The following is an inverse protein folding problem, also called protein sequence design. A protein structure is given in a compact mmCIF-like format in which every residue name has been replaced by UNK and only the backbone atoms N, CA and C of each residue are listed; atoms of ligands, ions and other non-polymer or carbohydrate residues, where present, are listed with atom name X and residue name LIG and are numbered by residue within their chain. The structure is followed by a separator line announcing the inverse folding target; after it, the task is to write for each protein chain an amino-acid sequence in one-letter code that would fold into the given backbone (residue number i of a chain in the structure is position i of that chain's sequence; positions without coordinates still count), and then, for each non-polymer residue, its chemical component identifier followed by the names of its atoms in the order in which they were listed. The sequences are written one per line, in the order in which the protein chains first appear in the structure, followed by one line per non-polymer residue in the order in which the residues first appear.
data_IF_630804046321
#
_entry.id   IF_630804046321
#
_cell.length_a   1.000
_cell.length_b   1.000
_cell.length_c   1.000
_cell.angle_alpha   90.00
_cell.angle_beta   90.00
_cell.angle_gamma   90.00
#
_symmetry.space_group_name_H-M   'P 1'
#
loop_
_entity.id
_entity.type
_entity.pdbx_description
1 polymer ?
#
# COMPACT_ATOMS: atom_id res chain seq x y z
N UNK A 1 25.74 -25.83 -1.46
CA UNK A 1 26.00 -27.41 -0.96
C UNK A 1 25.06 -28.11 -1.30
N UNK A 2 25.29 -29.17 -2.24
CA UNK A 2 24.62 -29.97 -2.89
C UNK A 2 24.25 -30.54 -1.98
N UNK A 3 22.76 -31.51 -2.52
CA UNK A 3 21.87 -32.65 -1.71
C UNK A 3 22.64 -33.60 -1.08
N UNK A 4 23.71 -33.95 -1.78
CA UNK A 4 24.47 -35.10 -1.11
C UNK A 4 25.68 -34.68 0.01
N UNK A 5 26.23 -33.70 0.28
CA UNK A 5 26.85 -32.87 1.30
C UNK A 5 25.64 -32.66 2.47
N UNK A 6 24.61 -32.27 2.77
CA UNK A 6 23.74 -31.98 3.31
C UNK A 6 23.43 -33.60 4.52
N UNK A 7 23.24 -34.40 3.37
CA UNK A 7 22.50 -35.75 3.51
C UNK A 7 23.95 -36.54 4.38
N UNK A 8 24.92 -36.27 4.00
CA UNK A 8 26.55 -37.06 5.11
C UNK A 8 26.33 -36.06 5.88
N UNK A 9 26.36 -34.80 6.18
CA UNK A 9 26.82 -34.02 6.88
C UNK A 9 25.81 -33.88 8.28
N UNK A 10 24.27 -34.10 8.14
CA UNK A 10 22.94 -34.56 8.90
C UNK A 10 23.05 -35.85 9.35
N UNK A 11 23.41 -36.86 8.50
CA UNK A 11 23.38 -37.82 9.48
C UNK A 11 24.76 -38.02 10.36
N UNK A 12 26.18 -37.59 9.95
CA UNK A 12 26.78 -37.21 10.70
C UNK A 12 27.01 -36.60 12.67
N UNK A 13 25.77 -35.63 12.10
CA UNK A 13 25.86 -34.50 13.36
C UNK A 13 24.70 -35.63 14.01
N UNK A 14 23.90 -36.19 13.57
CA UNK A 14 23.19 -37.44 14.40
C UNK A 14 23.85 -38.07 15.20
N UNK A 15 24.92 -38.14 14.15
CA UNK A 15 26.22 -39.61 15.00
C UNK A 15 25.99 -41.14 14.44
N UNK A 16 25.10 -40.88 13.05
CA UNK A 16 24.33 -42.51 12.45
C UNK A 16 25.44 -42.72 11.17
N UNK A 17 25.28 -44.36 11.25
CA UNK A 17 25.83 -44.82 10.13
C UNK A 17 25.07 -44.52 9.11
N UNK A 18 25.67 -45.25 7.59
CA UNK A 18 24.80 -45.44 6.57
C UNK A 18 23.90 -46.87 6.50
N UNK A 19 24.12 -47.04 7.24
CA UNK A 19 23.12 -48.56 7.84
C UNK A 19 22.05 -48.06 8.67
N UNK A 20 22.36 -47.57 9.64
CA UNK A 20 21.33 -46.80 10.51
C UNK A 20 20.10 -45.73 9.97
N UNK A 21 21.23 -44.41 9.39
CA UNK A 21 19.85 -44.40 8.50
C UNK A 21 19.52 -44.86 7.18
N UNK A 22 19.29 -45.45 6.51
CA UNK A 22 18.50 -46.72 5.66
C UNK A 22 17.96 -46.99 6.51
N UNK A 23 17.78 -47.87 7.80
CA UNK A 23 16.74 -48.83 8.78
C UNK A 23 15.81 -47.67 8.86
N UNK A 24 15.93 -46.04 8.93
CA UNK A 24 15.43 -45.33 9.74
C UNK A 24 14.04 -44.66 8.40
N UNK A 25 14.88 -44.80 7.52
CA UNK A 25 14.06 -44.31 6.06
C UNK A 25 13.78 -45.53 5.51
N UNK A 26 13.56 -46.90 5.98
CA UNK A 26 13.93 -48.06 5.52
C UNK A 26 13.87 -48.35 3.67
N UNK A 27 15.22 -48.02 3.62
CA UNK A 27 15.53 -48.37 1.95
C UNK A 27 16.89 -48.95 2.45
N UNK A 28 17.57 -49.56 1.76
CA UNK A 28 18.93 -50.30 1.04
C UNK A 28 20.10 -49.76 1.57
N UNK A 29 21.16 -50.06 2.88
CA UNK A 29 22.13 -49.24 2.76
C UNK A 29 22.86 -48.57 1.32
N UNK A 30 22.79 -49.55 0.31
CA UNK A 30 22.87 -48.90 -0.72
C UNK A 30 22.10 -47.58 -1.65
N UNK A 31 21.45 -47.68 -1.50
CA UNK A 31 20.25 -46.25 -1.63
C UNK A 31 21.51 -44.70 -1.02
N UNK A 32 21.61 -44.91 0.01
CA UNK A 32 21.98 -43.99 0.73
C UNK A 32 23.88 -43.87 0.23
N UNK A 33 24.39 -44.80 0.49
CA UNK A 33 25.33 -45.01 -0.60
C UNK A 33 25.42 -44.35 -1.69
N UNK A 34 24.29 -44.51 -2.15
CA UNK A 34 24.23 -43.89 -4.08
C UNK A 34 23.79 -42.30 -3.89
N UNK A 35 23.02 -41.89 -2.57
CA UNK A 35 22.42 -40.46 -2.60
C UNK A 35 23.57 -39.86 -2.08
N UNK A 36 24.33 -40.25 -0.80
CA UNK A 36 25.33 -39.36 -0.28
C UNK A 36 26.71 -39.23 -1.35
N UNK A 37 26.87 -40.35 -2.71
CA UNK A 37 27.59 -40.29 -3.81
C UNK A 37 27.29 -39.45 -4.85
N UNK A 38 26.40 -38.71 -4.86
CA UNK A 38 25.30 -38.17 -5.43
C UNK A 38 25.56 -38.98 -7.10
N UNK A 39 25.34 -40.12 -6.43
CA UNK A 39 24.79 -41.02 -8.09
C UNK A 39 23.63 -41.19 -8.28
N UNK A 40 22.56 -40.85 -7.33
CA UNK A 40 21.21 -40.63 -7.37
C UNK A 40 20.55 -39.80 -6.31
N UNK A 41 19.42 -39.06 -6.44
CA UNK A 41 18.70 -38.34 -6.11
C UNK A 41 17.44 -39.15 -5.21
N UNK A 42 17.37 -39.02 -4.05
CA UNK A 42 16.06 -39.51 -3.42
C UNK A 42 14.43 -39.35 -4.12
N UNK A 43 13.38 -39.76 -3.87
CA UNK A 43 12.39 -39.24 -4.29
C UNK A 43 11.98 -38.37 -3.15
N UNK A 44 10.89 -37.36 -3.54
CA UNK A 44 10.46 -36.63 -2.74
C UNK A 44 9.86 -36.64 -1.97
N UNK A 45 9.40 -38.28 -1.36
CA UNK A 45 8.85 -39.10 0.16
C UNK A 45 9.78 -38.69 0.86
N UNK A 46 11.02 -39.26 0.35
CA UNK A 46 12.23 -39.86 0.86
C UNK A 46 12.60 -38.53 1.53
N UNK A 47 13.01 -37.69 0.70
CA UNK A 47 13.20 -35.95 1.38
C UNK A 47 12.42 -35.92 2.18
N UNK A 48 11.24 -35.52 2.42
CA UNK A 48 10.49 -35.49 3.08
C UNK A 48 10.76 -35.84 4.48
N UNK A 49 10.83 -37.12 4.50
CA UNK A 49 10.73 -38.23 5.52
C UNK A 49 12.51 -38.07 6.15
N UNK A 50 13.40 -37.70 5.63
CA UNK A 50 14.45 -37.48 5.72
C UNK A 50 15.29 -35.50 6.71
N UNK A 51 14.15 -34.93 6.29
CA UNK A 51 14.03 -33.71 7.17
C UNK A 51 13.19 -33.68 7.95
N UNK A 52 12.10 -35.06 8.26
CA UNK A 52 11.60 -34.98 9.59
C UNK A 52 12.66 -35.86 10.64
N UNK A 53 13.24 -36.66 10.12
CA UNK A 53 14.32 -37.27 10.53
C UNK A 53 15.13 -36.69 11.22
N UNK A 54 16.27 -35.55 10.25
CA UNK A 54 17.23 -34.84 10.85
C UNK A 54 16.53 -33.45 11.26
N UNK A 55 15.22 -33.36 11.63
CA UNK A 55 15.07 -31.84 11.77
C UNK A 55 15.04 -30.60 11.31
N UNK A 56 15.33 -31.15 9.78
CA UNK A 56 15.53 -29.33 8.98
C UNK A 56 14.30 -29.41 8.11
N UNK A 57 14.45 -28.16 7.81
CA UNK A 57 13.51 -27.89 6.50
C UNK A 57 13.30 -28.66 5.33
N UNK A 58 12.20 -29.12 4.20
CA UNK A 58 12.65 -29.73 3.41
C UNK A 58 13.60 -28.68 2.70
N UNK A 59 13.45 -27.43 2.09
CA UNK A 59 13.70 -26.29 1.59
C UNK A 59 15.34 -26.31 1.79
N UNK A 60 15.82 -26.82 2.96
CA UNK A 60 17.45 -26.85 3.65
C UNK A 60 17.72 -27.82 2.88
N UNK A 61 16.81 -28.90 2.61
CA UNK A 61 17.75 -30.18 1.30
C UNK A 61 17.92 -29.75 0.47
N UNK A 62 16.89 -29.05 -0.10
CA UNK A 62 16.99 -29.15 -1.68
C UNK A 62 17.13 -27.97 -2.26
N UNK A 63 17.76 -26.96 -1.46
CA UNK A 63 18.19 -25.55 -2.46
C UNK A 63 19.76 -25.40 -1.36
N UNK A 64 20.24 -25.00 -2.78
CA UNK A 64 21.98 -25.23 -2.86
C UNK A 64 22.72 -24.21 -2.14
N UNK A 65 22.27 -22.83 -1.58
CA UNK A 65 22.77 -22.06 -0.55
C UNK A 65 21.98 -21.61 0.79
N UNK A 66 21.71 -22.68 0.83
CA UNK A 66 20.96 -22.70 2.65
C UNK A 66 22.30 -23.09 3.70
N UNK A 67 22.83 -22.62 4.64
CA UNK A 67 23.32 -22.64 5.45
C UNK A 67 22.36 -23.49 6.64
N UNK A 68 23.35 -24.66 7.72
CA UNK A 68 22.43 -25.07 8.79
C UNK A 68 22.08 -24.11 9.39
N UNK A 69 20.62 -23.47 9.84
CA UNK A 69 20.51 -22.96 11.07
C UNK A 69 20.86 -24.10 11.95
N UNK A 70 21.19 -23.15 13.05
CA UNK A 70 21.35 -24.12 14.51
C UNK A 70 20.12 -24.66 15.16
N UNK A 71 20.18 -25.96 14.95
CA UNK A 71 18.99 -26.75 15.82
C UNK A 71 18.02 -26.26 17.17
N UNK A 72 17.18 -25.70 17.29
CA UNK A 72 16.47 -25.62 18.55
C UNK A 72 15.27 -26.63 18.17
N UNK A 73 15.96 -27.47 18.85
CA UNK A 73 14.59 -28.90 19.03
C UNK A 73 13.49 -28.04 20.46
N UNK A 74 12.35 -28.10 20.20
CA UNK A 74 11.50 -27.84 21.23
C UNK A 74 10.19 -28.24 20.26
N UNK A 75 9.71 -29.36 20.70
CA UNK A 75 8.26 -30.13 21.09
C UNK A 75 7.39 -29.01 20.19
N UNK A 76 6.60 -29.64 19.09
CA UNK A 76 5.49 -29.65 19.13
C UNK A 76 4.20 -29.78 19.75
N UNK A 77 3.81 -28.22 20.49
CA UNK A 77 2.97 -27.91 21.20
C UNK A 77 2.31 -26.74 19.75
N UNK A 78 0.77 -26.85 19.80
CA UNK A 78 -0.07 -25.65 19.03
C UNK A 78 0.02 -24.49 20.72
N UNK A 79 1.14 -24.33 20.12
CA UNK A 79 1.55 -22.54 20.71
C UNK A 79 0.90 -21.36 19.99
N UNK A 80 -0.36 -20.57 20.31
CA UNK A 80 -0.48 -19.53 19.87
C UNK A 80 1.00 -18.07 20.80
N UNK A 81 1.88 -18.37 20.00
CA UNK A 81 3.48 -18.10 20.72
C UNK A 81 4.31 -17.13 19.31
N UNK A 82 3.73 -15.83 19.68
CA UNK A 82 4.64 -14.71 19.12
C UNK A 82 6.33 -15.08 18.46
N UNK A 83 6.34 -15.43 17.56
CA UNK A 83 7.61 -15.22 16.69
C UNK A 83 7.51 -13.48 16.66
N UNK A 84 8.79 -13.10 17.63
CA UNK A 84 8.88 -11.76 17.70
C UNK A 84 8.67 -11.04 16.50
N UNK A 85 7.52 -10.16 16.59
CA UNK A 85 7.23 -9.08 15.83
C UNK A 85 6.43 -9.05 14.69
N UNK A 86 6.58 -10.29 14.08
CA UNK A 86 6.38 -10.59 12.50
C UNK A 86 4.23 -11.15 12.83
N UNK A 87 3.53 -10.63 11.61
CA UNK A 87 2.18 -11.09 11.68
C UNK A 87 2.25 -12.07 10.71
N UNK A 88 1.52 -13.27 10.98
CA UNK A 88 1.05 -14.64 9.80
C UNK A 88 0.38 -14.19 9.23
N UNK A 89 0.11 -13.76 7.79
CA UNK A 89 -1.07 -13.91 7.12
C UNK A 89 -1.10 -15.06 6.45
N UNK A 90 -2.24 -15.68 6.66
CA UNK A 90 -2.50 -16.85 5.75
C UNK A 90 -3.35 -16.33 4.52
N UNK A 91 -3.15 -17.96 3.73
CA UNK A 91 -4.01 -17.11 2.20
C UNK A 91 -5.32 -16.57 2.15
N UNK A 92 -6.11 -17.17 3.36
CA UNK A 92 -7.49 -16.79 3.17
C UNK A 92 -7.96 -15.54 3.61
N UNK A 93 -7.17 -14.57 4.59
CA UNK A 93 -6.62 -13.33 5.14
C UNK A 93 -6.17 -12.35 3.39
N UNK A 94 -5.37 -13.05 3.12
CA UNK A 94 -5.17 -12.08 1.45
C UNK A 94 -6.12 -12.11 0.65
N UNK A 95 -6.84 -13.29 0.58
CA UNK A 95 -7.96 -13.08 -0.61
C UNK A 95 -8.96 -12.25 0.26
N UNK A 96 -9.36 -12.40 1.36
CA UNK A 96 -10.18 -11.58 1.73
C UNK A 96 -10.10 -9.89 1.91
N UNK A 97 -9.13 -9.56 2.17
CA UNK A 97 -8.02 -8.40 1.92
C UNK A 97 -7.99 -7.92 0.79
N UNK A 98 -7.86 -8.20 0.07
CA UNK A 98 -7.21 -8.33 -1.42
C UNK A 98 -9.10 -7.72 -2.06
N UNK A 99 -10.10 -8.73 -1.84
CA UNK A 99 -11.37 -8.74 -2.35
C UNK A 99 -11.93 -7.65 -1.95
N UNK A 100 -11.85 -7.48 -0.29
CA UNK A 100 -11.92 -5.68 0.39
C UNK A 100 -11.85 -4.45 -0.31
N UNK A 101 -10.29 -5.03 -0.44
CA UNK A 101 -10.14 -3.56 -1.72
C UNK A 101 -10.35 -3.17 -2.46
N UNK A 102 -10.42 -4.25 -3.48
CA UNK A 102 -11.60 -4.77 -5.01
C UNK A 102 -12.29 -4.00 -4.75
N UNK A 103 -13.39 -3.97 -3.64
CA UNK A 103 -14.81 -3.86 -3.40
C UNK A 103 -14.65 -2.11 -3.06
N UNK A 104 -14.01 -2.00 -2.08
CA UNK A 104 -13.94 -0.38 -1.97
C UNK A 104 -13.62 0.67 -2.59
N UNK A 105 -12.60 0.15 -3.33
CA UNK A 105 -11.67 1.33 -4.48
C UNK A 105 -12.62 2.05 -5.40
N UNK A 106 -13.50 1.61 -6.09
CA UNK A 106 -14.26 2.62 -6.72
C UNK A 106 -14.96 2.75 -6.11
N UNK A 107 -16.02 2.71 -4.57
CA UNK A 107 -16.33 3.57 -3.28
C UNK A 107 -15.39 4.44 -3.16
N UNK A 108 -14.17 4.37 -2.96
CA UNK A 108 -13.24 5.53 -2.02
C UNK A 108 -13.34 6.93 -3.45
N UNK A 109 -13.08 5.95 -4.45
CA UNK A 109 -12.48 7.28 -5.85
C UNK A 109 -13.94 8.07 -6.34
N UNK A 110 -14.89 7.16 -6.50
CA UNK A 110 -16.41 8.39 -6.16
C UNK A 110 -16.41 8.84 -5.26
N UNK A 111 -16.21 8.88 -4.17
CA UNK A 111 -15.97 9.72 -2.63
C UNK A 111 -15.03 11.05 -3.07
N UNK A 112 -13.74 11.11 -3.37
CA UNK A 112 -13.42 11.68 -3.97
C UNK A 112 -13.68 12.72 -5.01
N UNK A 113 -13.85 11.98 -5.90
CA UNK A 113 -14.58 12.76 -7.00
C UNK A 113 -15.87 13.28 -6.51
N UNK A 114 -16.72 13.04 -5.74
CA UNK A 114 -17.70 13.99 -5.11
C UNK A 114 -16.84 15.17 -4.08
N UNK A 115 -16.21 14.94 -3.90
CA UNK A 115 -15.30 16.40 -3.13
C UNK A 115 -15.11 17.04 -4.14
N UNK A 116 -14.34 16.75 -5.28
CA UNK A 116 -13.89 17.51 -6.19
C UNK A 116 -15.25 18.71 -6.70
N UNK A 117 -16.26 17.50 -6.92
CA UNK A 117 -17.36 18.15 -7.93
C UNK A 117 -18.07 19.12 -7.15
N UNK A 118 -17.96 19.08 -5.42
CA UNK A 118 -18.88 20.00 -4.32
C UNK A 118 -18.41 21.28 -4.55
N UNK A 119 -17.34 21.91 -4.79
CA UNK A 119 -16.95 23.20 -5.57
C UNK A 119 -18.20 23.74 -6.60
N UNK A 120 -18.10 22.95 -7.76
CA UNK A 120 -18.23 23.22 -9.36
C UNK A 120 -20.08 23.13 -8.79
N UNK A 121 -20.28 22.55 -7.69
CA UNK A 121 -21.89 22.85 -7.49
C UNK A 121 -22.01 24.50 -7.62
N UNK A 122 -21.45 24.62 -6.28
CA UNK A 122 -21.54 26.12 -6.31
C UNK A 122 -20.95 27.45 -7.22
N UNK A 123 -20.04 26.67 -7.92
CA UNK A 123 -19.50 27.41 -8.82
C UNK A 123 -20.58 27.38 -10.18
N UNK A 124 -21.30 26.54 -10.40
CA UNK A 124 -22.18 26.67 -11.53
C UNK A 124 -23.41 27.51 -10.96
N UNK A 125 -24.12 27.48 -9.73
CA UNK A 125 -25.06 28.06 -9.14
C UNK A 125 -24.18 29.74 -9.67
N UNK A 126 -23.58 30.24 -9.18
CA UNK A 126 -23.14 31.44 -9.42
C UNK A 126 -23.31 31.75 -11.12
N UNK A 127 -22.37 30.92 -11.81
CA UNK A 127 -22.33 30.71 -12.82
C UNK A 127 -23.78 30.79 -13.73
N UNK A 128 -24.97 30.41 -13.06
CA UNK A 128 -26.34 30.97 -13.72
C UNK A 128 -26.72 31.62 -13.09
N UNK A 129 -26.40 32.29 -12.00
CA UNK A 129 -27.50 33.95 -11.80
C UNK A 129 -26.95 34.85 -12.27
N UNK A 130 -25.71 34.75 -13.11
CA UNK A 130 -25.20 35.91 -14.38
C UNK A 130 -25.93 35.81 -15.21
N UNK A 131 -26.56 34.75 -15.63
CA UNK A 131 -27.12 34.66 -17.17
C UNK A 131 -28.46 35.74 -16.71
N UNK A 132 -28.68 36.64 -17.83
CA UNK A 132 -29.68 37.99 -18.28
C UNK A 132 -31.29 37.10 -17.83
N UNK A 133 -32.19 37.53 -17.17
CA UNK A 133 -33.36 36.68 -17.44
C UNK A 133 -33.55 35.37 -16.00
N UNK A 134 -32.67 35.07 -15.41
CA UNK A 134 -32.38 33.61 -14.54
C UNK A 134 -33.22 34.32 -13.51
N UNK A 135 -34.33 33.82 -13.10
CA UNK A 135 -35.58 33.95 -12.21
C UNK A 135 -35.05 34.18 -10.46
N UNK A 136 -33.69 33.31 -10.30
CA UNK A 136 -33.28 33.62 -9.08
C UNK A 136 -32.45 34.66 -8.98
N UNK A 137 -31.99 35.27 -7.59
CA UNK A 137 -31.34 36.42 -7.25
C UNK A 137 -30.02 35.62 -6.95
N UNK A 138 -28.82 36.20 -7.14
CA UNK A 138 -27.49 35.88 -6.65
C UNK A 138 -27.32 35.38 -5.46
N UNK A 139 -28.09 35.82 -4.21
CA UNK A 139 -28.04 35.26 -2.79
C UNK A 139 -28.09 34.30 -2.80
N UNK A 140 -29.43 33.98 -3.84
CA UNK A 140 -30.11 32.48 -2.77
C UNK A 140 -29.62 31.51 -3.89
N UNK A 141 -28.58 31.93 -4.74
CA UNK A 141 -28.53 30.72 -6.11
C UNK A 141 -27.37 30.20 -4.74
N UNK A 142 -26.18 31.45 -4.83
CA UNK A 142 -24.78 31.25 -3.50
C UNK A 142 -25.73 30.31 -2.73
N UNK A 143 -26.60 30.61 -1.71
CA UNK A 143 -26.91 29.98 -0.45
C UNK A 143 -27.21 28.18 -1.09
N UNK A 144 -28.18 28.19 -2.26
CA UNK A 144 -28.17 26.28 -2.44
C UNK A 144 -26.99 25.69 -3.01
N UNK A 145 -26.22 26.67 -3.72
CA UNK A 145 -25.11 26.27 -3.94
C UNK A 145 -23.81 25.64 -2.55
N UNK A 146 -24.02 26.23 -1.68
CA UNK A 146 -23.39 26.15 -0.79
C UNK A 146 -24.14 25.79 0.24
N UNK A 147 -25.12 25.05 0.59
CA UNK A 147 -25.64 24.10 1.32
C UNK A 147 -25.82 22.78 0.59
N UNK A 148 -25.87 22.72 -0.94
CA UNK A 148 -25.39 21.34 -2.08
C UNK A 148 -23.77 21.28 -1.59
N UNK A 149 -23.25 22.05 -1.71
CA UNK A 149 -21.71 21.76 -1.17
C UNK A 149 -21.19 20.94 -0.21
N UNK A 150 -22.49 21.57 0.87
CA UNK A 150 -21.55 20.76 2.33
C UNK A 150 -22.33 19.64 2.64
N UNK A 151 -23.51 19.29 1.59
CA UNK A 151 -24.58 18.04 1.75
C UNK A 151 -23.57 16.69 1.00
N UNK A 152 -22.82 17.46 -0.16
CA UNK A 152 -21.85 16.76 -0.62
C UNK A 152 -20.76 16.12 0.32
N UNK A 153 -20.21 17.22 1.04
CA UNK A 153 -18.90 16.91 1.27
C UNK A 153 -19.34 15.84 2.47
N UNK A 154 -20.39 16.16 3.28
CA UNK A 154 -20.96 15.31 4.32
C UNK A 154 -21.03 13.93 4.11
N UNK A 155 -21.70 13.74 2.79
CA UNK A 155 -22.19 12.58 2.16
C UNK A 155 -20.41 11.60 2.05
N UNK A 156 -20.00 12.28 1.51
CA UNK A 156 -18.36 11.84 1.10
C UNK A 156 -17.63 11.77 2.55
N UNK A 157 -17.36 12.33 3.64
CA UNK A 157 -17.23 12.22 4.97
C UNK A 157 -17.28 10.65 5.38
N UNK A 158 -19.32 10.88 5.30
CA UNK A 158 -19.31 9.62 6.01
C UNK A 158 -19.27 7.86 5.62
N UNK A 159 -18.86 8.34 4.11
CA UNK A 159 -18.58 6.90 3.92
C UNK A 159 -17.08 6.61 3.79
N UNK A 160 -15.98 7.26 3.82
CA UNK A 160 -14.50 7.99 4.37
C UNK A 160 -14.64 7.31 5.74
N UNK A 161 -15.49 7.58 6.60
CA UNK A 161 -15.47 7.21 7.99
C UNK A 161 -15.95 5.17 7.82
N UNK A 162 -16.91 5.32 7.17
CA UNK A 162 -17.28 4.07 7.34
C UNK A 162 -16.35 3.08 6.28
N UNK A 163 -16.39 3.01 5.15
CA UNK A 163 -15.20 2.63 4.46
C UNK A 163 -13.90 2.04 5.61
N UNK A 164 -12.91 3.41 6.06
CA UNK A 164 -12.11 3.40 7.25
C UNK A 164 -12.11 2.30 8.11
N UNK A 165 -13.36 1.89 8.89
CA UNK A 165 -14.22 1.42 9.99
C UNK A 165 -13.64 -0.12 9.74
N UNK A 166 -13.69 -0.26 8.06
CA UNK A 166 -14.23 -1.42 7.50
C UNK A 166 -12.59 -1.91 7.38
N UNK A 167 -11.66 -1.17 7.03
CA UNK A 167 -10.55 -1.33 7.01
C UNK A 167 -9.39 -1.85 8.17
N UNK A 168 -10.35 -1.31 9.05
CA UNK A 168 -9.36 -1.07 10.65
C UNK A 168 -8.87 -2.52 10.59
N UNK A 169 -9.44 -3.68 10.38
CA UNK A 169 -9.18 -4.94 11.33
C UNK A 169 -7.25 -5.46 10.07
N UNK A 170 -7.63 -4.86 9.36
CA UNK A 170 -5.95 -5.48 8.22
C UNK A 170 -5.07 -3.81 8.50
N UNK A 171 -5.43 -3.22 9.82
CA UNK A 171 -4.59 -2.13 9.66
C UNK A 171 -2.88 -2.58 9.98
N UNK A 172 -3.08 -3.91 10.76
CA UNK A 172 -1.65 -4.40 10.98
C UNK A 172 -0.86 -4.87 9.40
N UNK A 173 -1.42 -4.40 8.63
CA UNK A 173 -0.98 -5.15 7.19
C UNK A 173 0.20 -3.44 6.83
N UNK A 174 0.07 -2.71 7.58
CA UNK A 174 0.57 -0.86 7.41
C UNK A 174 1.72 -1.08 8.10
N UNK A 175 1.23 -1.27 9.03
CA UNK A 175 2.09 -0.78 10.46
C UNK A 175 2.90 -2.01 11.21
N UNK A 176 2.60 -3.29 11.02
CA UNK A 176 3.80 -4.16 11.80
C UNK A 176 4.26 -5.05 10.16
N UNK A 177 5.38 -5.51 10.89
CA UNK A 177 6.03 -6.50 9.56
C UNK A 177 5.41 -7.42 9.79
N UNK A 178 5.28 -8.31 8.28
CA UNK A 178 3.91 -9.31 8.12
C UNK A 178 4.92 -10.39 7.83
N UNK A 179 4.75 -11.66 7.71
CA UNK A 179 5.18 -12.91 7.34
C UNK A 179 3.99 -13.55 6.38
N UNK A 180 4.02 -13.83 5.49
CA UNK A 180 2.92 -14.74 4.39
C UNK A 180 2.87 -16.07 4.10
N UNK A 181 2.38 -16.76 4.44
CA UNK A 181 2.45 -18.00 4.69
C UNK A 181 2.37 -18.72 2.81
N UNK A 182 2.82 -19.62 2.79
CA UNK A 182 3.37 -20.41 1.85
C UNK A 182 2.13 -20.08 0.48
N UNK A 183 2.94 -19.44 -0.92
CA UNK A 183 1.72 -19.50 -1.55
C UNK A 183 1.20 -18.02 -1.92
N UNK A 184 1.37 -17.29 -0.66
CA UNK A 184 0.61 -15.97 -0.79
C UNK A 184 1.28 -15.07 -1.47
N UNK A 185 2.27 -15.01 -1.09
CA UNK A 185 3.11 -13.95 -1.94
C UNK A 185 2.92 -14.26 -3.77
N UNK A 186 3.10 -15.53 -4.67
CA UNK A 186 3.08 -16.10 -5.62
C UNK A 186 1.71 -15.56 -5.94
N UNK A 187 0.66 -15.84 -5.43
CA UNK A 187 -0.90 -15.56 -5.78
C UNK A 187 -1.04 -13.95 -5.99
N UNK A 188 -0.50 -13.34 -4.89
CA UNK A 188 -0.27 -11.41 -5.09
C UNK A 188 0.19 -11.00 -6.20
N UNK A 189 1.39 -12.29 -6.84
CA UNK A 189 2.36 -11.28 -7.85
C UNK A 189 1.49 -11.93 -9.10
N UNK A 190 0.92 -12.71 -9.25
CA UNK A 190 0.17 -13.42 -10.57
C UNK A 190 -1.47 -12.51 -10.66
N UNK A 191 -2.06 -12.02 -9.38
CA UNK A 191 -3.00 -11.01 -9.58
C UNK A 191 -2.95 -9.57 -9.97
N UNK A 192 -1.40 -9.09 -9.39
CA UNK A 192 -0.55 -8.12 -9.84
C UNK A 192 -0.70 -7.86 -11.18
N UNK A 193 -0.06 -9.03 -11.71
CA UNK A 193 0.73 -8.81 -13.11
C UNK A 193 -0.76 -8.74 -14.18
N UNK A 194 -2.27 -9.86 -13.74
CA UNK A 194 -3.09 -9.55 -14.25
C UNK A 194 -3.78 -8.27 -14.39
N UNK A 195 -3.32 -7.31 -12.99
CA UNK A 195 -3.72 -5.97 -13.20
C UNK A 195 -3.36 -4.95 -13.50
N UNK A 196 -1.70 -5.31 -13.89
CA UNK A 196 -1.13 -4.47 -14.52
C UNK A 196 -1.52 -3.30 -15.69
N UNK A 197 -1.92 -4.19 -16.59
CA UNK A 197 -2.47 -3.38 -18.12
C UNK A 197 -3.56 -3.04 -17.72
N UNK A 198 -4.44 -3.29 -16.60
CA UNK A 198 -6.02 -2.13 -16.48
C UNK A 198 -5.41 -0.78 -15.54
N UNK A 199 -4.24 -1.13 -14.47
CA UNK A 199 -3.63 -0.07 -13.98
C UNK A 199 -3.03 1.18 -15.21
N UNK A 200 -2.08 0.39 -15.91
CA UNK A 200 -1.20 1.24 -17.12
C UNK A 200 -2.54 2.07 -17.29
N UNK A 201 -3.63 1.69 -18.20
CA UNK A 201 -4.25 2.10 -18.56
C UNK A 201 -5.28 3.10 -18.34
N UNK A 202 -5.79 3.27 -17.09
CA UNK A 202 -6.59 3.80 -16.13
C UNK A 202 -5.89 5.21 -15.98
N UNK A 203 -4.00 4.53 -15.18
CA UNK A 203 -3.56 5.70 -15.08
C UNK A 203 -3.22 6.88 -16.70
N UNK A 204 -3.06 6.07 -17.80
CA UNK A 204 -2.69 7.22 -18.53
C UNK A 204 -3.91 7.92 -19.32
N UNK A 205 -5.24 7.24 -19.31
CA UNK A 205 -6.86 7.89 -19.53
C UNK A 205 -6.68 9.32 -18.16
N UNK A 206 -6.37 8.78 -17.36
CA UNK A 206 -6.65 9.50 -16.15
C UNK A 206 -5.72 11.05 -16.25
N UNK A 207 -4.78 10.67 -16.41
CA UNK A 207 -3.73 11.53 -16.15
C UNK A 207 -3.86 12.43 -17.75
N UNK A 208 -4.03 12.03 -18.46
CA UNK A 208 -4.71 12.67 -20.44
C UNK A 208 -5.71 13.58 -19.86
N UNK A 209 -7.00 13.08 -19.18
CA UNK A 209 -8.23 13.75 -18.73
C UNK A 209 -7.63 14.74 -17.67
N UNK A 210 -7.07 15.03 -16.92
CA UNK A 210 -6.66 16.09 -15.92
C UNK A 210 -5.77 17.10 -16.51
N UNK A 211 -4.74 16.78 -18.18
CA UNK A 211 -4.13 17.59 -18.89
C UNK A 211 -5.24 18.09 -19.64
N UNK A 212 -6.17 17.72 -20.40
CA UNK A 212 -6.77 17.95 -21.71
C UNK A 212 -7.74 18.69 -20.53
N UNK A 213 -8.07 18.92 -19.60
CA UNK A 213 -8.99 20.03 -19.32
C UNK A 213 -9.12 20.99 -18.91
N UNK A 214 -8.18 21.52 -18.92
CA UNK A 214 -7.26 23.32 -18.64
C UNK A 214 -7.62 23.64 -20.19
N UNK A 215 -8.07 22.74 -20.94
CA UNK A 215 -7.51 23.57 -22.68
C UNK A 215 -8.78 24.14 -23.14
N UNK A 216 -10.35 23.71 -22.94
CA UNK A 216 -11.58 24.79 -23.03
C UNK A 216 -11.27 25.56 -21.92
N UNK A 217 -10.75 25.74 -20.55
CA UNK A 217 -10.66 27.28 -20.11
C UNK A 217 -9.81 28.00 -20.49
N UNK A 218 -8.26 27.80 -20.77
CA UNK A 218 -7.75 28.37 -21.74
C UNK A 218 -8.33 29.11 -22.80
N UNK A 219 -8.80 28.51 -23.89
CA UNK A 219 -9.18 28.74 -25.35
C UNK A 219 -10.52 29.41 -25.27
N UNK A 220 -11.20 29.31 -23.99
CA UNK A 220 -12.66 30.64 -23.68
C UNK A 220 -11.90 31.72 -23.32
N UNK A 221 -11.13 31.09 -22.39
CA UNK A 221 -10.25 33.10 -21.48
C UNK A 221 -9.53 34.15 -22.69
N UNK A 222 -9.03 33.44 -23.86
CA UNK A 222 -8.23 34.02 -24.81
C UNK A 222 -9.13 34.87 -25.64
N UNK A 223 -10.21 33.95 -26.09
CA UNK A 223 -11.28 34.41 -27.31
C UNK A 223 -12.22 35.88 -26.69
N UNK A 224 -12.29 35.49 -25.01
CA UNK A 224 -12.18 36.79 -24.72
C UNK A 224 -14.32 37.29 -24.99
N UNK A 225 -14.96 35.78 -24.39
CA UNK A 225 -16.27 35.42 -23.73
C UNK A 225 -16.63 36.04 -22.78
N UNK A 226 -18.50 36.26 -22.89
CA UNK A 226 -18.55 36.54 -21.30
C UNK A 226 -18.35 35.93 -19.81
N UNK A 227 -17.95 36.58 -18.93
CA UNK A 227 -17.44 36.27 -18.13
C UNK A 227 -17.97 34.59 -17.37
N UNK A 228 -19.29 34.62 -17.16
CA UNK A 228 -20.35 33.30 -17.17
C UNK A 228 -20.13 32.45 -18.09
N UNK A 229 -19.52 32.57 -19.53
CA UNK A 229 -18.79 31.15 -20.17
C UNK A 229 -17.57 30.65 -19.65
N UNK A 230 -16.99 31.55 -18.79
CA UNK A 230 -15.79 31.41 -18.36
C UNK A 230 -15.80 30.18 -17.22
N UNK A 231 -16.62 31.46 -16.54
CA UNK A 231 -17.13 30.29 -15.27
C UNK A 231 -17.46 28.90 -15.54
N UNK A 232 -18.33 28.47 -16.61
CA UNK A 232 -18.94 27.46 -17.16
C UNK A 232 -17.95 26.67 -17.07
N UNK A 233 -17.10 26.87 -17.85
CA UNK A 233 -15.69 26.51 -18.35
C UNK A 233 -14.67 25.59 -16.94
N UNK A 234 -14.89 26.42 -16.08
CA UNK A 234 -14.40 25.76 -14.70
C UNK A 234 -14.45 25.10 -14.27
N UNK A 235 -16.15 24.89 -14.25
CA UNK A 235 -16.95 23.51 -13.76
C UNK A 235 -16.68 22.31 -14.52
N UNK A 236 -16.66 22.56 -16.40
CA UNK A 236 -16.08 21.66 -17.21
C UNK A 236 -15.20 21.07 -17.00
N UNK A 237 -13.83 22.00 -16.61
CA UNK A 237 -12.62 21.19 -15.95
C UNK A 237 -12.72 20.76 -14.51
N UNK A 238 -13.50 20.84 -13.47
CA UNK A 238 -13.81 20.23 -12.65
C UNK A 238 -14.46 19.03 -12.90
N UNK A 239 -15.22 18.74 -13.67
CA UNK A 239 -15.92 17.93 -13.87
C UNK A 239 -14.84 16.65 -14.53
N UNK A 240 -13.83 17.36 -15.85
CA UNK A 240 -12.78 16.27 -16.32
C UNK A 240 -12.18 15.86 -15.23
N UNK A 241 -11.27 16.51 -14.78
CA UNK A 241 -10.44 16.17 -13.30
C UNK A 241 -11.12 15.49 -12.44
N UNK A 242 -12.65 15.33 -11.62
CA UNK A 242 -13.18 14.54 -11.16
C UNK A 242 -13.08 13.22 -11.96
N UNK A 243 -13.43 13.32 -13.09
CA UNK A 243 -13.32 11.47 -13.63
C UNK A 243 -11.54 11.00 -13.73
N UNK A 244 -10.65 11.99 -14.03
CA UNK A 244 -9.38 11.97 -14.46
C UNK A 244 -8.97 11.21 -13.03
N UNK A 245 -9.02 11.61 -12.15
CA UNK A 245 -8.93 11.35 -10.46
C UNK A 245 -9.58 10.33 -9.82
N UNK A 246 -10.68 9.85 -10.43
CA UNK A 246 -11.16 8.61 -10.31
C UNK A 246 -10.81 7.64 -10.98
N UNK A 247 -10.26 7.41 -11.96
CA UNK A 247 -9.72 6.54 -12.57
C UNK A 247 -8.31 6.46 -12.18
N UNK A 248 -7.70 7.25 -11.89
CA UNK A 248 -6.23 7.37 -10.77
C UNK A 248 -5.96 7.06 -9.03
N UNK A 249 -7.18 7.14 -8.59
CA UNK A 249 -7.56 6.80 -7.10
C UNK A 249 -7.71 5.22 -7.17
N UNK A 250 -8.86 4.74 -8.43
CA UNK A 250 -9.25 2.92 -8.17
C UNK A 250 -7.56 2.37 -8.63
N UNK A 251 -6.79 2.82 -9.59
CA UNK A 251 -5.64 2.52 -10.07
C UNK A 251 -4.99 2.35 -8.82
N UNK A 252 -4.62 3.31 -8.15
CA UNK A 252 -3.53 3.42 -7.24
C UNK A 252 -4.03 2.43 -5.49
N UNK A 253 -5.09 2.47 -5.51
CA UNK A 253 -6.02 1.80 -4.07
C UNK A 253 -5.78 0.51 -4.36
N UNK A 254 -6.19 0.00 -5.46
CA UNK A 254 -5.99 -1.78 -5.87
C UNK A 254 -4.53 -1.41 -6.51
N UNK A 255 -3.55 -1.08 -6.36
CA UNK A 255 -2.16 -1.45 -6.67
C UNK A 255 -1.35 -1.55 -5.29
N UNK A 256 -1.93 -0.60 -4.73
CA UNK A 256 -1.11 -0.30 -3.16
C UNK A 256 -2.26 -1.85 -1.71
N UNK A 257 -2.88 -2.29 -2.52
CA UNK A 257 -3.17 -3.18 -1.83
C UNK A 257 -2.05 -4.49 -2.15
N UNK A 258 -1.62 -4.84 -3.51
CA UNK A 258 -0.53 -5.76 -3.66
C UNK A 258 0.69 -5.35 -2.82
N UNK A 259 0.95 -4.32 -2.79
CA UNK A 259 2.19 -3.80 -2.71
C UNK A 259 2.34 -3.73 -0.82
N UNK A 260 1.55 -3.57 -0.14
CA UNK A 260 1.32 -4.02 1.24
C UNK A 260 1.25 -5.19 1.49
N UNK A 261 0.87 -6.06 0.84
CA UNK A 261 0.66 -8.09 1.08
C UNK A 261 2.55 -8.58 0.80
N UNK A 262 2.97 -7.87 -0.85
CA UNK A 262 4.16 -7.98 -0.97
C UNK A 262 5.56 -7.29 -0.34
N UNK A 263 4.85 -6.46 0.65
CA UNK A 263 6.11 -5.42 1.69
C UNK A 263 7.14 -4.84 0.55
N UNK A 264 6.08 -4.03 -0.20
CA UNK A 264 7.05 -3.07 -1.61
C UNK A 264 6.78 -1.73 -1.34
N UNK A 265 7.81 -0.72 -2.00
CA UNK A 265 7.50 0.70 -1.84
C UNK A 265 7.62 1.32 -0.30
N UNK A 266 6.59 1.76 -0.08
CA UNK A 266 6.38 2.32 1.08
C UNK A 266 5.91 1.38 2.26
N UNK A 267 5.89 0.48 2.35
CA UNK A 267 5.22 -1.09 3.28
C UNK A 267 6.48 -1.70 3.44
N UNK A 268 7.67 -1.79 3.00
CA UNK A 268 8.69 -2.99 2.93
C UNK A 268 9.02 -2.68 4.28
N UNK A 269 9.90 -3.72 5.53
CA UNK A 269 10.07 -3.48 6.52
C UNK A 269 10.83 -2.55 7.29
N UNK A 270 11.79 -2.10 6.41
CA UNK A 270 12.34 -1.32 6.75
C UNK A 270 11.91 0.35 6.68
N UNK A 271 11.20 0.45 6.00
CA UNK A 271 10.06 2.02 5.55
C UNK A 271 9.48 1.59 6.94
N UNK A 272 8.23 0.46 7.26
CA UNK A 272 7.46 0.60 8.40
C UNK A 272 8.40 0.82 9.93
N UNK A 273 9.64 0.22 10.00
CA UNK A 273 10.18 0.17 11.16
C UNK A 273 10.38 2.08 11.51
N UNK A 274 11.34 2.68 10.26
CA UNK A 274 11.21 3.72 10.05
C UNK A 274 10.06 4.86 10.33
N UNK A 275 9.51 4.55 9.96
CA UNK A 275 7.72 5.30 9.89
C UNK A 275 7.14 5.29 11.06
N UNK A 276 7.03 4.22 12.53
CA UNK A 276 7.13 3.80 13.36
C UNK A 276 8.18 4.95 14.32
N UNK A 277 9.30 4.72 14.30
CA UNK A 277 10.21 5.64 14.81
C UNK A 277 10.20 6.65 14.84
N UNK A 278 9.87 7.43 13.28
CA UNK A 278 9.91 8.87 13.01
C UNK A 278 8.38 9.32 13.65
N UNK A 279 7.45 8.68 13.73
CA UNK A 279 5.75 9.09 13.79
C UNK A 279 5.90 10.11 14.79
N UNK A 280 6.36 9.72 16.48
CA UNK A 280 6.18 10.47 17.21
C UNK A 280 7.07 11.90 16.97
N UNK A 281 8.24 11.89 16.38
CA UNK A 281 9.23 13.15 15.97
C UNK A 281 8.34 14.13 15.02
N UNK A 282 7.79 13.39 14.00
CA UNK A 282 7.49 13.89 12.98
C UNK A 282 5.96 14.84 13.37
N UNK A 283 4.89 14.15 14.64
CA UNK A 283 3.61 14.65 15.32
C UNK A 283 4.78 16.18 15.83
N UNK A 284 5.33 16.10 16.90
CA UNK A 284 6.09 16.94 17.28
C UNK A 284 6.54 17.83 16.71
N UNK A 285 7.41 18.04 15.47
CA UNK A 285 7.75 18.56 14.57
C UNK A 285 6.40 19.58 14.19
N UNK A 286 5.93 18.71 13.58
CA UNK A 286 4.16 19.62 12.77
C UNK A 286 3.95 20.42 14.10
N UNK A 287 4.25 19.81 15.02
CA UNK A 287 3.09 20.87 16.26
C UNK A 287 4.09 21.88 16.57
N UNK A 288 5.32 22.16 16.72
CA UNK A 288 6.17 23.32 17.04
C UNK A 288 5.99 23.91 15.30
N UNK A 289 5.91 23.34 14.38
CA UNK A 289 6.17 24.54 13.04
C UNK A 289 4.33 25.36 12.81
N UNK A 290 3.37 24.39 12.75
CA UNK A 290 2.35 25.23 13.30
C UNK A 290 2.12 25.95 14.20
N UNK A 291 2.61 25.44 15.38
CA UNK A 291 2.76 26.74 16.95
C UNK A 291 3.60 28.01 16.33
N UNK A 292 5.20 28.06 15.81
CA UNK A 292 5.54 29.01 15.13
C UNK A 292 4.77 29.90 14.36
N UNK A 293 4.23 29.44 12.86
CA UNK A 293 3.51 29.73 11.98
C UNK A 293 2.43 30.61 12.66
N UNK A 294 1.55 30.31 13.80
CA UNK A 294 0.74 31.18 14.29
C UNK A 294 0.73 32.02 15.22
N UNK A 295 2.03 31.88 15.91
CA UNK A 295 2.84 33.35 16.77
C UNK A 295 3.06 33.88 15.75
N UNK A 296 4.03 33.54 14.40
CA UNK A 296 4.42 34.78 13.72
C UNK A 296 3.23 35.78 12.80
N UNK A 297 2.34 34.85 12.87
CA UNK A 297 1.00 35.55 12.18
C UNK A 297 0.57 36.40 12.93
N UNK A 298 -0.05 35.95 14.15
CA UNK A 298 -0.41 36.47 14.90
C UNK A 298 -0.17 38.18 15.60
N UNK A 299 1.48 37.89 15.77
CA UNK A 299 2.41 38.57 16.58
C UNK A 299 2.88 39.80 15.54
N UNK A 300 2.67 39.46 14.60
CA UNK A 300 3.69 40.17 13.39
C UNK A 300 2.55 40.64 12.48
N UNK A 301 1.17 40.34 12.49
CA UNK A 301 0.35 40.52 11.18
C UNK A 301 0.40 40.39 9.86
N UNK A 302 1.69 39.72 9.49
CA UNK A 302 1.97 39.13 8.10
C UNK A 302 1.58 37.77 7.58
N UNK A 303 -0.09 38.05 7.15
CA UNK A 303 -0.21 36.97 6.71
C UNK A 303 0.09 36.52 5.21
N UNK A 304 0.49 37.67 4.82
CA UNK A 304 0.64 37.21 3.18
C UNK A 304 2.23 36.91 2.95
N UNK A 305 2.91 36.48 4.15
CA UNK A 305 4.62 36.01 3.73
C UNK A 305 4.55 34.74 4.88
N UNK A 306 3.55 34.14 5.97
CA UNK A 306 4.21 33.60 6.89
C UNK A 306 4.46 32.31 6.18
N UNK A 307 2.64 31.92 5.67
CA UNK A 307 2.96 30.68 4.08
C UNK A 307 4.22 30.13 4.04
N UNK A 308 5.15 31.13 3.76
CA UNK A 308 6.79 30.61 3.38
C UNK A 308 7.27 29.28 4.37
N UNK A 309 6.59 29.46 5.83
CA UNK A 309 7.30 28.43 6.94
C UNK A 309 6.74 27.05 6.49
N UNK A 310 5.90 26.82 5.33
CA UNK A 310 5.60 25.78 5.32
C UNK A 310 6.60 24.89 4.54
N UNK A 311 6.72 25.28 3.41
CA UNK A 311 7.99 25.06 2.52
C UNK A 311 9.15 24.57 3.41
N UNK A 312 9.55 25.60 3.55
CA UNK A 312 10.87 25.66 4.84
C UNK A 312 11.06 24.18 5.27
N UNK A 313 9.77 24.40 6.25
CA UNK A 313 9.85 23.14 7.69
C UNK A 313 9.64 21.58 6.88
N UNK A 314 8.95 21.60 5.32
CA UNK A 314 9.28 20.55 4.75
C UNK A 314 10.61 20.43 4.26
N UNK A 315 10.93 21.32 4.23
CA UNK A 315 12.93 20.92 3.72
C UNK A 315 13.33 20.82 4.60
N UNK A 316 13.46 20.73 5.81
CA UNK A 316 13.98 20.99 6.89
C UNK A 316 13.51 19.55 7.22
N UNK A 317 12.36 18.89 7.23
CA UNK A 317 11.93 17.75 7.53
C UNK A 317 12.11 16.49 6.65
N UNK A 318 12.51 16.46 6.12
CA UNK A 318 12.97 16.10 4.69
C UNK A 318 14.42 15.63 4.88
N UNK A 319 15.33 16.81 5.34
CA UNK A 319 16.73 16.56 5.15
C UNK A 319 16.60 15.91 6.44
N UNK A 320 16.18 16.30 7.38
CA UNK A 320 16.20 15.50 9.06
C UNK A 320 16.00 13.90 8.82
N UNK A 321 14.93 13.81 8.41
CA UNK A 321 14.27 12.36 7.62
C UNK A 321 15.68 11.51 6.55
N UNK A 322 16.36 12.02 5.70
CA UNK A 322 17.68 11.71 5.21
C UNK A 322 18.88 11.68 5.79
N UNK A 323 19.16 12.26 6.84
CA UNK A 323 20.31 12.34 7.59
C UNK A 323 20.10 11.30 8.81
N UNK A 324 18.82 10.96 8.75
CA UNK A 324 19.22 10.17 9.64
C UNK A 324 18.56 8.44 9.91
N UNK A 325 18.20 8.29 8.23
CA UNK A 325 17.86 7.68 7.96
C UNK A 325 19.61 7.10 6.75
N UNK A 326 20.21 7.57 7.06
CA UNK A 326 21.47 7.26 6.21
C UNK A 326 22.69 6.83 7.41
N UNK A 327 22.43 6.90 8.42
CA UNK A 327 23.29 6.65 10.10
C UNK A 327 23.22 5.31 10.25
N UNK A 328 22.31 4.50 10.01
CA UNK A 328 22.00 3.09 10.20
C UNK A 328 22.35 2.34 8.31
#
# INVERSE_FOLDING_TARGET
MILADKIINERKRNGWSQEELAEQLNVSRQSISKWEGAQAIPDIQKIIKMAEIFGVSTDYLLKDEMEPAETRSDMIEEDSGTSEGYVKVSMEEAYEYLDLEQRLAPRLANMVSLCILAPAVLILCIALSQIPGFPLTDKVMVAIGLVAMMVMITIAVMFFVIDSMKKNRFAYLENSPIETMYGVSGMVKERRALFEQKKISMTAIGVILCVVSVIPLVAFSVVGTKEYVVVLMVVLLLAFVAVGVNLLVRAYTVDGSYQKLLQEGDYTIRAKSLNTKYASLSTVFWLFATGAYLAWSFIGGHWEYTWVLWPVAAGIFVCGKLILSGKN
#
